data_IF_348007200269
#
_entry.id   IF_348007200269
#
_cell.length_a   1.000
_cell.length_b   1.000
_cell.length_c   1.000
_cell.angle_alpha   90.00
_cell.angle_beta   90.00
_cell.angle_gamma   90.00
#
_symmetry.space_group_name_H-M   'P 1'
#
loop_
_entity.id
_entity.type
_entity.pdbx_description
1 polymer ?
#
# COMPACT_ATOMS: atom_id res chain seq x y z
N UNK A 1 -32.28 6.82 23.56
CA UNK A 1 -31.50 5.84 23.67
C UNK A 1 -29.81 5.93 23.33
N UNK A 2 -28.90 6.18 24.27
CA UNK A 2 -27.48 7.05 23.70
C UNK A 2 -27.26 6.46 22.67
N UNK A 3 -26.99 7.33 21.88
CA UNK A 3 -26.05 6.68 20.69
C UNK A 3 -24.56 6.35 21.27
N UNK A 4 -24.48 4.81 21.08
CA UNK A 4 -23.16 4.65 20.98
C UNK A 4 -22.16 5.50 19.81
N UNK A 5 -21.00 6.01 20.15
CA UNK A 5 -20.18 6.62 19.89
C UNK A 5 -19.54 5.69 19.14
N UNK A 6 -19.41 5.35 17.39
CA UNK A 6 -18.54 4.89 16.91
C UNK A 6 -17.76 5.27 15.87
N UNK A 7 -17.49 4.55 14.77
CA UNK A 7 -16.23 4.88 14.18
C UNK A 7 -17.14 3.94 12.91
N UNK A 8 -17.33 4.57 11.82
CA UNK A 8 -17.80 4.26 10.72
C UNK A 8 -16.47 3.86 9.58
N UNK A 9 -15.92 2.79 9.51
CA UNK A 9 -14.83 2.17 8.40
C UNK A 9 -15.51 1.96 7.63
N UNK A 10 -15.06 2.72 6.19
CA UNK A 10 -15.67 2.36 4.99
C UNK A 10 -14.05 2.41 3.98
N UNK A 11 -14.50 0.99 3.57
CA UNK A 11 -13.49 0.00 2.32
C UNK A 11 -14.03 0.04 0.98
N UNK A 12 -13.29 -0.01 -0.45
CA UNK A 12 -13.45 -0.09 -1.39
C UNK A 12 -14.10 -1.90 -1.52
N UNK A 13 -13.18 -2.58 -0.60
CA UNK A 13 -13.40 -3.65 -0.42
C UNK A 13 -13.06 -4.46 0.93
N UNK A 14 -13.82 -5.37 1.95
CA UNK A 14 -13.57 -5.40 3.06
C UNK A 14 -14.40 -6.74 3.57
N UNK A 15 -14.05 -7.93 4.21
CA UNK A 15 -12.44 -8.05 3.92
C UNK A 15 -11.98 -8.65 3.00
N UNK A 16 -10.41 -8.49 2.83
CA UNK A 16 -10.04 -9.15 1.93
C UNK A 16 -8.54 -9.51 2.29
N UNK A 17 -8.06 -10.42 1.22
CA UNK A 17 -6.91 -11.18 1.62
C UNK A 17 -5.80 -10.95 1.07
N UNK A 18 -5.52 -9.65 0.31
CA UNK A 18 -4.29 -9.09 -0.39
C UNK A 18 -4.22 -7.83 0.49
N UNK A 19 -4.95 -7.29 0.97
CA UNK A 19 -5.10 -6.16 1.88
C UNK A 19 -5.07 -6.26 3.55
N UNK A 20 -4.50 -7.42 4.11
CA UNK A 20 -4.16 -7.89 5.35
C UNK A 20 -3.82 -6.62 6.68
N UNK A 21 -3.12 -5.34 5.83
CA UNK A 21 -2.91 -4.62 6.65
C UNK A 21 -3.94 -3.53 7.31
N UNK A 22 -5.50 -3.48 6.58
CA UNK A 22 -6.70 -3.24 6.84
C UNK A 22 -7.08 -3.65 7.96
N UNK A 23 -6.79 -5.22 7.56
CA UNK A 23 -7.75 -6.20 8.20
C UNK A 23 -6.65 -6.01 10.18
N UNK A 24 -5.46 -6.01 10.08
CA UNK A 24 -5.28 -5.45 11.23
C UNK A 24 -5.42 -4.43 11.73
N UNK A 25 -5.57 -2.89 10.99
CA UNK A 25 -5.88 -1.76 11.58
C UNK A 25 -7.38 -2.30 12.27
N UNK A 26 -7.87 -2.16 12.00
CA UNK A 26 -9.52 -2.88 12.37
C UNK A 26 -9.62 -3.68 13.46
N UNK A 27 -8.64 -4.93 13.42
CA UNK A 27 -8.37 -5.47 15.24
C UNK A 27 -7.93 -4.97 15.75
N UNK A 28 -7.23 -3.90 16.02
CA UNK A 28 -6.55 -3.17 17.12
C UNK A 28 -7.11 -1.85 17.34
N UNK A 29 -7.93 -1.40 15.94
CA UNK A 29 -9.06 -0.72 16.43
C UNK A 29 -9.91 -1.47 17.96
N UNK A 30 -10.27 -2.28 17.67
CA UNK A 30 -10.97 -3.03 18.31
C UNK A 30 -10.81 -3.30 19.47
N UNK A 31 -9.53 -3.79 19.86
CA UNK A 31 -8.86 -4.49 20.66
C UNK A 31 -8.62 -3.17 21.72
N UNK A 32 -8.61 -2.12 21.25
CA UNK A 32 -8.62 -0.93 22.22
C UNK A 32 -9.83 -0.79 22.30
N UNK A 33 -11.00 -0.77 22.44
CA UNK A 33 -12.25 -1.23 22.84
C UNK A 33 -13.21 -0.04 22.15
N UNK A 34 -12.94 0.53 20.80
CA UNK A 34 -13.27 1.21 19.82
C UNK A 34 -14.84 0.46 19.42
N UNK A 35 -15.48 1.16 19.30
CA UNK A 35 -16.81 0.37 18.75
C UNK A 35 -16.68 0.75 16.95
N UNK A 36 -16.44 0.12 16.33
CA UNK A 36 -16.80 -0.14 14.85
C UNK A 36 -18.25 -0.19 13.95
N UNK A 37 -18.53 0.20 13.21
CA UNK A 37 -18.69 -0.05 11.98
C UNK A 37 -18.32 -0.40 10.52
N UNK A 38 -18.58 -1.59 10.01
CA UNK A 38 -17.47 -1.84 8.79
C UNK A 38 -18.56 -1.86 7.78
N UNK A 39 -17.99 -1.02 6.63
CA UNK A 39 -19.07 -0.66 5.55
C UNK A 39 -17.91 -1.11 3.98
N UNK A 40 -18.36 -1.98 3.39
CA UNK A 40 -17.67 -2.68 1.96
C UNK A 40 -18.27 -1.92 0.64
N UNK A 41 -17.80 -1.47 -0.14
CA UNK A 41 -18.85 -0.01 -1.06
C UNK A 41 -18.33 -1.00 -2.62
N UNK A 42 -17.78 -2.48 -2.55
CA UNK A 42 -17.44 -3.14 -3.45
C UNK A 42 -16.73 -4.53 -3.55
N UNK A 43 -18.37 -5.13 -3.33
CA UNK A 43 -17.83 -6.94 -2.75
C UNK A 43 -17.80 -7.03 -1.33
N UNK A 44 -17.04 -8.32 -0.75
CA UNK A 44 -16.56 -8.48 0.63
C UNK A 44 -18.17 -8.40 0.83
N UNK A 45 -18.03 -8.57 2.52
CA UNK A 45 -19.27 -8.75 3.80
C UNK A 45 -19.20 -10.18 4.51
N UNK A 46 -20.13 -10.21 5.30
CA UNK A 46 -20.15 -11.32 6.16
C UNK A 46 -19.60 -10.85 7.99
N UNK A 47 -18.81 -11.46 8.49
CA UNK A 47 -17.86 -11.08 9.54
C UNK A 47 -16.78 -11.03 9.63
N UNK A 48 -15.90 -10.21 10.54
CA UNK A 48 -14.75 -9.88 10.65
C UNK A 48 -14.50 -10.08 12.20
N UNK A 49 -14.04 -11.09 12.83
CA UNK A 49 -13.81 -10.61 14.50
C UNK A 49 -14.68 -10.66 15.24
N UNK A 50 -16.19 -11.37 14.26
CA UNK A 50 -17.83 -10.71 15.03
C UNK A 50 -18.02 -9.44 14.85
N UNK A 51 -17.49 -8.49 14.53
CA UNK A 51 -18.35 -7.58 13.53
C UNK A 51 -18.82 -7.50 12.10
N UNK A 52 -20.34 -7.31 12.02
CA UNK A 52 -20.83 -7.31 10.46
C UNK A 52 -20.77 -6.43 9.49
N UNK A 53 -19.74 -6.56 8.61
CA UNK A 53 -19.64 -5.91 7.42
C UNK A 53 -20.54 -5.92 6.61
N UNK A 54 -20.85 -4.28 6.60
CA UNK A 54 -22.01 -4.05 5.75
C UNK A 54 -21.58 -3.78 4.54
N UNK A 55 -22.14 -4.53 3.22
CA UNK A 55 -21.84 -4.92 2.11
C UNK A 55 -22.98 -3.84 1.37
N UNK A 56 -22.43 -3.08 0.52
CA UNK A 56 -23.25 -2.40 -0.58
C UNK A 56 -24.14 -2.81 -1.46
N UNK A 57 -25.36 -2.20 -1.41
CA UNK A 57 -26.24 -3.15 -2.01
C UNK A 57 -26.17 -2.28 -3.32
N UNK A 58 -25.53 -2.63 -4.28
CA UNK A 58 -25.59 -1.41 -5.77
C UNK A 58 -26.99 -1.36 -6.32
N UNK A 59 -27.94 -1.99 -5.88
CA UNK A 59 -29.34 -1.63 -6.14
C UNK A 59 -30.11 -0.43 -5.86
N UNK A 60 -29.58 0.16 -4.65
CA UNK A 60 -29.69 0.95 -3.85
C UNK A 60 -29.21 2.28 -5.03
N UNK A 61 -28.33 2.04 -5.85
CA UNK A 61 -27.90 3.48 -6.78
C UNK A 61 -29.15 4.14 -7.38
N UNK A 62 -30.39 2.64 -7.59
CA UNK A 62 -31.97 3.67 -8.81
C UNK A 62 -32.02 4.44 -7.90
N UNK A 63 -32.56 3.96 -6.20
CA UNK A 63 -33.30 4.98 -5.56
C UNK A 63 -31.69 6.54 -5.42
N UNK A 64 -30.72 6.16 -5.71
CA UNK A 64 -30.11 7.35 -5.64
C UNK A 64 -30.10 8.33 -6.75
N UNK A 65 -30.07 8.06 -7.80
CA UNK A 65 -30.50 8.23 -9.17
C UNK A 65 -32.04 9.06 -9.39
N UNK A 66 -32.98 8.38 -8.75
CA UNK A 66 -34.28 8.45 -9.09
C UNK A 66 -34.80 9.43 -7.92
N UNK A 67 -34.57 9.13 -6.64
CA UNK A 67 -35.05 10.00 -5.28
C UNK A 67 -33.96 11.01 -4.90
N UNK A 68 -32.73 10.29 -4.50
CA UNK A 68 -32.06 11.23 -3.69
C UNK A 68 -31.31 12.53 -4.08
N UNK A 69 -31.10 12.00 -5.44
CA UNK A 69 -30.45 13.64 -6.15
C UNK A 69 -31.33 14.40 -6.53
N UNK A 70 -32.61 14.33 -6.92
CA UNK A 70 -33.92 15.27 -7.00
C UNK A 70 -33.75 15.91 -6.06
N UNK A 71 -33.97 15.33 -4.92
CA UNK A 71 -34.55 15.69 -3.63
C UNK A 71 -32.80 16.68 -2.44
N UNK A 72 -31.54 16.24 -2.75
CA UNK A 72 -30.50 17.02 -2.46
C UNK A 72 -30.33 18.34 -3.43
N UNK A 73 -31.27 18.37 -4.97
CA UNK A 73 -30.46 19.72 -5.73
C UNK A 73 -31.77 20.59 -4.98
N UNK A 74 -32.80 20.59 -4.43
CA UNK A 74 -33.77 20.70 -3.71
C UNK A 74 -33.55 21.58 -2.48
N UNK A 75 -33.01 20.56 -1.89
CA UNK A 75 -32.21 20.78 -0.21
C UNK A 75 -31.22 21.53 0.27
N UNK A 76 -30.29 21.19 -0.49
CA UNK A 76 -28.88 21.49 -0.82
C UNK A 76 -28.28 22.11 -2.31
N UNK A 77 -28.79 22.89 -2.86
CA UNK A 77 -28.47 23.32 -4.54
C UNK A 77 -27.04 24.11 -4.15
N UNK A 78 -26.23 24.37 -3.38
CA UNK A 78 -24.87 24.78 -3.79
C UNK A 78 -24.35 23.78 -3.35
N UNK A 79 -24.64 22.38 -2.57
CA UNK A 79 -23.72 21.08 -3.01
C UNK A 79 -23.95 20.46 -4.12
N UNK A 80 -24.92 20.33 -4.72
CA UNK A 80 -25.06 19.44 -5.89
C UNK A 80 -24.37 20.54 -6.95
N UNK A 81 -24.48 21.75 -7.13
CA UNK A 81 -23.84 22.76 -8.01
C UNK A 81 -22.03 22.30 -7.99
N UNK A 82 -21.58 22.64 -6.60
CA UNK A 82 -20.55 22.57 -6.59
C UNK A 82 -19.84 20.94 -6.89
N UNK A 83 -20.51 20.12 -6.85
CA UNK A 83 -20.32 18.93 -6.97
C UNK A 83 -20.47 18.36 -9.02
N UNK A 84 -21.66 18.95 -9.07
CA UNK A 84 -21.68 19.29 -10.61
C UNK A 84 -20.60 19.86 -11.53
N UNK A 85 -20.56 20.98 -10.89
CA UNK A 85 -19.62 22.02 -11.17
C UNK A 85 -18.09 21.06 -11.60
N UNK A 86 -17.48 20.32 -10.31
CA UNK A 86 -16.47 19.58 -10.30
C UNK A 86 -16.78 18.43 -11.12
N UNK A 87 -17.91 18.02 -11.50
CA UNK A 87 -17.37 16.64 -12.54
C UNK A 87 -17.25 17.53 -13.99
N UNK A 88 -17.97 18.27 -14.17
CA UNK A 88 -17.97 19.01 -15.97
C UNK A 88 -16.73 19.42 -15.63
N UNK A 89 -16.19 20.91 -14.99
CA UNK A 89 -14.94 21.32 -15.34
C UNK A 89 -13.33 20.20 -14.94
N UNK A 90 -13.45 19.62 -14.29
CA UNK A 90 -12.13 18.18 -14.03
C UNK A 90 -12.57 17.33 -14.89
N UNK A 91 -11.50 16.70 -15.52
CA UNK A 91 -11.57 15.26 -16.49
C UNK A 91 -11.07 14.40 -15.37
N UNK A 92 -11.55 13.39 -14.91
CA UNK A 92 -11.29 12.03 -14.56
C UNK A 92 -9.70 11.25 -14.84
N UNK A 93 -8.89 11.01 -14.11
CA UNK A 93 -7.34 10.20 -14.57
C UNK A 93 -7.57 9.16 -15.47
N UNK A 94 -8.95 8.86 -15.19
CA UNK A 94 -9.09 7.33 -15.41
C UNK A 94 -10.75 6.92 -15.13
N UNK A 95 -10.89 6.17 -16.30
CA UNK A 95 -12.81 5.81 -16.33
C UNK A 95 -12.73 4.86 -15.36
N UNK A 96 -11.77 3.99 -14.82
CA UNK A 96 -12.02 3.41 -13.31
C UNK A 96 -12.19 4.54 -12.29
N UNK A 97 -11.27 5.57 -12.49
CA UNK A 97 -11.47 6.32 -10.77
C UNK A 97 -12.21 6.68 -10.76
N UNK A 98 -12.68 7.42 -12.58
CA UNK A 98 -14.01 8.06 -12.29
C UNK A 98 -15.44 7.04 -11.18
N UNK A 99 -15.17 6.31 -12.10
CA UNK A 99 -16.66 5.08 -11.18
C UNK A 99 -16.35 4.99 -9.86
N UNK A 100 -15.03 4.65 -9.61
CA UNK A 100 -14.90 4.49 -7.94
C UNK A 100 -14.93 5.69 -7.32
N UNK A 101 -15.14 6.85 -7.80
CA UNK A 101 -15.51 7.95 -6.93
C UNK A 101 -17.20 8.29 -7.11
N UNK A 102 -17.65 7.92 -8.11
CA UNK A 102 -19.25 7.79 -8.13
C UNK A 102 -19.89 6.41 -7.11
N UNK A 103 -18.89 5.36 -6.93
CA UNK A 103 -19.47 4.36 -6.23
C UNK A 103 -19.46 5.03 -4.77
N UNK A 104 -18.26 6.14 -4.43
CA UNK A 104 -18.20 6.41 -2.82
C UNK A 104 -19.54 7.55 -2.73
N UNK A 105 -19.66 8.14 -4.04
CA UNK A 105 -21.25 9.43 -3.69
C UNK A 105 -22.42 8.33 -3.75
N UNK A 106 -22.38 7.45 -4.66
CA UNK A 106 -23.71 6.61 -4.26
C UNK A 106 -23.52 6.42 -3.06
N UNK A 107 -22.77 5.18 -2.48
CA UNK A 107 -22.52 4.96 -1.13
C UNK A 107 -23.27 6.13 -0.17
N UNK A 108 -22.43 7.08 -0.12
CA UNK A 108 -22.74 8.34 0.71
C UNK A 108 -24.49 8.93 0.44
N UNK A 109 -25.13 8.88 -0.58
CA UNK A 109 -26.07 9.05 -0.92
C UNK A 109 -27.46 8.33 0.02
N UNK A 110 -26.76 6.93 -0.61
CA UNK A 110 -27.86 6.18 0.06
C UNK A 110 -28.14 5.63 1.90
N UNK A 111 -26.58 5.78 2.10
CA UNK A 111 -26.21 5.33 3.94
C UNK A 111 -26.73 6.57 4.36
N UNK A 112 -26.55 7.97 4.02
CA UNK A 112 -26.61 9.26 4.65
C UNK A 112 -28.21 9.29 5.65
N UNK A 113 -28.94 8.44 4.99
CA UNK A 113 -30.38 8.44 5.83
C UNK A 113 -30.41 7.58 6.65
N UNK A 114 -29.80 6.22 6.76
CA UNK A 114 -29.50 5.39 7.88
C UNK A 114 -28.82 6.04 8.85
N UNK A 115 -27.39 6.13 8.34
CA UNK A 115 -26.65 6.77 9.34
C UNK A 115 -27.43 7.90 10.22
N UNK A 116 -27.81 8.83 9.72
CA UNK A 116 -28.19 9.66 10.88
C UNK A 116 -29.59 9.44 11.97
N UNK A 117 -29.63 8.24 11.83
CA UNK A 117 -30.38 7.75 12.85
C UNK A 117 -29.12 6.99 14.02
N UNK A 118 -28.33 6.82 13.89
CA UNK A 118 -27.44 6.47 14.65
C UNK A 118 -25.82 7.33 13.77
N UNK A 119 -26.00 8.28 14.18
CA UNK A 119 -24.57 9.20 13.76
C UNK A 119 -23.40 8.84 13.79
N UNK A 120 -22.23 8.89 13.04
CA UNK A 120 -21.04 8.28 12.97
C UNK A 120 -20.40 9.49 14.21
N UNK A 121 -19.42 9.04 14.98
CA UNK A 121 -18.43 10.22 15.72
C UNK A 121 -17.26 10.69 15.25
N UNK A 122 -17.00 9.66 14.07
CA UNK A 122 -16.15 10.05 12.72
C UNK A 122 -16.34 8.86 11.89
N UNK A 123 -16.25 9.22 10.67
CA UNK A 123 -16.42 8.50 9.15
C UNK A 123 -14.69 8.25 8.94
N UNK A 124 -14.45 7.18 8.54
CA UNK A 124 -12.90 7.07 7.85
C UNK A 124 -12.95 5.96 6.66
N UNK A 125 -12.19 6.61 5.19
CA UNK A 125 -11.90 5.94 4.27
C UNK A 125 -10.97 5.39 4.78
N UNK A 126 -10.81 4.09 4.56
CA UNK A 126 -9.38 4.06 4.12
C UNK A 126 -8.54 3.24 3.13
N UNK A 127 -9.00 4.25 1.87
CA UNK A 127 -8.36 4.99 0.83
C UNK A 127 -8.51 6.02 0.40
N UNK A 128 -7.87 6.58 -0.42
CA UNK A 128 -8.07 8.02 -0.86
C UNK A 128 -8.84 7.88 -2.17
N UNK A 129 -9.30 7.22 -2.66
CA UNK A 129 -10.51 6.80 -3.80
C UNK A 129 -12.02 7.13 -3.07
N UNK A 130 -12.89 5.76 -3.75
CA UNK A 130 -14.28 5.82 -3.31
C UNK A 130 -14.20 6.27 -1.65
N UNK A 131 -13.98 5.24 -0.71
CA UNK A 131 -13.98 5.47 0.67
C UNK A 131 -13.79 7.17 1.12
N UNK A 132 -13.32 7.71 0.64
CA UNK A 132 -12.30 8.93 0.83
C UNK A 132 -13.71 9.88 0.35
N UNK A 133 -14.34 9.12 -1.29
CA UNK A 133 -15.43 9.97 -1.65
C UNK A 133 -16.62 10.16 -0.70
N UNK A 134 -17.28 9.13 -0.44
CA UNK A 134 -18.29 8.84 0.77
C UNK A 134 -17.91 9.76 1.70
N UNK A 135 -16.89 9.57 2.52
CA UNK A 135 -16.54 10.37 3.81
C UNK A 135 -16.59 12.02 3.50
N UNK A 136 -16.03 12.70 2.70
CA UNK A 136 -16.37 13.85 1.94
C UNK A 136 -17.84 14.34 1.31
N UNK A 137 -18.27 13.74 1.39
CA UNK A 137 -20.07 13.86 0.85
C UNK A 137 -20.66 13.71 2.27
N UNK A 138 -20.42 12.54 3.07
CA UNK A 138 -20.94 12.53 4.41
C UNK A 138 -21.04 13.87 5.34
N UNK A 139 -19.65 14.35 4.76
CA UNK A 139 -19.14 15.77 5.71
C UNK A 139 -20.37 16.63 4.99
N UNK A 140 -19.95 16.70 4.06
CA UNK A 140 -20.43 17.91 2.96
C UNK A 140 -22.40 17.86 3.07
N UNK A 141 -22.60 17.09 3.59
CA UNK A 141 -24.24 16.49 3.64
C UNK A 141 -24.74 16.96 5.25
N UNK A 142 -23.72 16.70 6.52
CA UNK A 142 -24.21 16.29 7.50
C UNK A 142 -23.19 16.77 8.87
N UNK A 143 -21.93 17.69 8.49
CA UNK A 143 -21.17 17.67 8.62
C UNK A 143 -20.40 16.65 9.82
N UNK A 144 -20.49 15.76 9.54
CA UNK A 144 -19.88 14.59 10.18
C UNK A 144 -18.57 14.55 10.25
N UNK A 145 -17.68 14.70 10.81
CA UNK A 145 -16.09 14.14 10.80
C UNK A 145 -16.03 13.49 10.12
N UNK A 146 -14.35 13.56 9.47
CA UNK A 146 -14.10 12.34 8.69
C UNK A 146 -12.65 12.49 8.29
N UNK A 147 -12.03 11.66 8.29
CA UNK A 147 -10.21 10.94 8.02
C UNK A 147 -10.48 10.18 6.95
N UNK A 148 -9.13 9.92 6.20
CA UNK A 148 -9.20 9.45 5.06
C UNK A 148 -7.37 8.67 5.08
N UNK A 149 -7.74 7.43 4.23
CA UNK A 149 -5.90 6.97 3.99
C UNK A 149 -5.33 7.69 2.95
N UNK A 150 -4.32 7.48 2.45
CA UNK A 150 -3.80 7.78 0.95
C UNK A 150 -2.83 7.07 0.74
N UNK A 151 -2.72 6.20 -0.22
CA UNK A 151 -1.64 4.98 -0.20
C UNK A 151 -1.11 5.39 -1.60
N UNK A 152 -0.03 4.73 -2.30
CA UNK A 152 0.56 5.41 -3.31
C UNK A 152 0.17 5.14 -4.74
N UNK A 153 -1.31 4.48 -4.44
CA UNK A 153 -2.10 3.92 -5.46
C UNK A 153 -2.87 5.69 -5.63
N UNK A 154 -3.12 5.82 -4.80
CA UNK A 154 -4.27 7.21 -4.57
C UNK A 154 -3.30 8.27 -5.20
N UNK A 155 -2.07 8.38 -5.09
CA UNK A 155 -1.43 10.05 -4.97
C UNK A 155 -0.94 9.76 -6.17
N UNK A 156 -0.19 8.80 -6.85
CA UNK A 156 0.70 8.35 -7.82
C UNK A 156 0.04 8.45 -8.90
N UNK A 157 -0.80 7.51 -9.00
CA UNK A 157 -1.13 6.68 -10.24
C UNK A 157 -2.08 7.45 -11.27
N UNK A 158 -2.01 7.67 -12.63
CA UNK A 158 -2.48 8.55 -13.49
C UNK A 158 -2.48 10.34 -12.76
N UNK A 159 -1.42 10.51 -11.85
CA UNK A 159 -1.46 11.99 -11.42
C UNK A 159 -2.15 11.65 -9.82
N UNK A 160 -2.42 10.97 -9.47
CA UNK A 160 -3.55 10.67 -8.35
C UNK A 160 -4.66 10.82 -8.46
N UNK A 161 -5.95 10.36 -7.65
CA UNK A 161 -7.53 10.53 -7.52
C UNK A 161 -7.83 11.76 -7.95
N UNK A 162 -9.07 11.59 -8.53
CA UNK A 162 -9.92 12.89 -9.24
C UNK A 162 -10.28 13.74 -8.26
N UNK A 163 -10.17 13.65 -7.03
CA UNK A 163 -10.82 14.99 -6.08
C UNK A 163 -9.53 14.59 -5.10
N UNK A 164 -8.19 14.17 -4.87
CA UNK A 164 -7.33 14.26 -4.24
C UNK A 164 -7.51 15.29 -3.36
N UNK A 165 -6.86 16.32 -2.83
CA UNK A 165 -7.01 17.58 -2.35
C UNK A 165 -8.42 17.93 -1.81
N UNK A 166 -9.51 17.79 -2.60
CA UNK A 166 -10.73 18.41 -2.06
C UNK A 166 -11.41 17.02 -1.15
N UNK A 167 -11.13 16.10 -1.24
CA UNK A 167 -11.02 15.18 0.06
C UNK A 167 -10.25 15.04 1.28
N UNK A 168 -8.80 15.49 0.64
CA UNK A 168 -7.88 15.39 1.91
C UNK A 168 -7.91 16.51 3.05
N UNK A 169 -7.68 18.10 2.01
CA UNK A 169 -7.78 19.00 3.24
C UNK A 169 -9.15 19.50 3.92
N UNK A 170 -10.23 18.67 3.93
CA UNK A 170 -11.15 19.10 4.93
C UNK A 170 -11.07 17.83 5.94
N UNK A 171 -10.24 16.86 5.56
CA UNK A 171 -10.13 15.55 6.83
C UNK A 171 -9.98 15.99 7.67
N UNK A 172 -9.65 15.60 8.96
CA UNK A 172 -9.39 15.65 10.31
C UNK A 172 -8.02 15.00 10.23
N UNK A 173 -7.31 13.93 10.15
CA UNK A 173 -6.14 13.53 9.85
C UNK A 173 -6.06 12.70 8.20
N UNK A 174 -5.10 12.62 7.84
CA UNK A 174 -4.59 11.90 6.46
C UNK A 174 -3.60 10.86 6.92
N UNK A 175 -3.86 9.13 6.89
CA UNK A 175 -3.01 8.38 7.29
C UNK A 175 -2.26 8.26 5.68
N UNK A 176 -0.74 7.98 6.10
CA UNK A 176 -0.01 7.40 4.72
C UNK A 176 1.20 6.61 5.28
N UNK A 177 1.17 5.83 4.57
CA UNK A 177 2.41 4.54 4.70
C UNK A 177 3.54 5.09 4.69
N UNK A 178 4.25 6.29 4.30
CA UNK A 178 5.60 6.71 3.50
C UNK A 178 5.97 8.25 3.82
N UNK A 179 6.91 8.42 4.27
CA UNK A 179 7.47 9.85 3.98
C UNK A 179 7.28 10.49 2.26
N UNK A 180 7.66 9.10 1.82
CA UNK A 180 7.28 9.80 0.24
C UNK A 180 5.53 10.60 0.19
N UNK A 181 4.98 9.91 0.34
CA UNK A 181 3.69 10.04 0.33
C UNK A 181 3.16 11.15 1.36
N UNK A 182 3.83 11.14 2.05
CA UNK A 182 3.71 12.87 2.91
C UNK A 182 3.94 13.92 2.11
N UNK A 183 5.60 14.02 1.62
CA UNK A 183 6.01 14.75 0.56
C UNK A 183 5.73 15.35 -0.16
N UNK A 184 4.84 14.15 -1.00
CA UNK A 184 4.13 14.49 -1.92
C UNK A 184 2.64 15.15 -1.64
N UNK A 185 2.24 14.71 -0.85
CA UNK A 185 0.70 15.25 -0.49
C UNK A 185 1.27 16.95 0.01
N UNK A 186 2.04 16.84 0.93
CA UNK A 186 2.47 18.38 1.32
C UNK A 186 2.65 19.09 -0.07
N UNK A 187 3.51 19.14 -0.72
CA UNK A 187 3.50 19.67 -1.91
C UNK A 187 2.17 19.75 -2.69
N UNK A 188 1.71 19.17 -2.58
CA UNK A 188 0.19 19.27 -3.66
C UNK A 188 -1.22 20.31 -2.60
N UNK A 189 -0.57 20.71 -1.40
CA UNK A 189 -1.00 21.75 -0.73
C UNK A 189 -1.94 21.12 0.23
N UNK A 190 -1.87 19.55 1.03
CA UNK A 190 -2.32 19.12 2.08
C UNK A 190 -1.55 19.46 3.59
N UNK A 191 -2.19 20.75 4.25
CA UNK A 191 -1.54 20.87 5.45
C UNK A 191 -0.54 19.02 6.22
N UNK A 192 0.86 19.51 6.37
CA UNK A 192 1.66 18.45 7.00
C UNK A 192 1.21 18.30 7.94
N UNK A 193 0.31 19.16 9.26
CA UNK A 193 -0.15 18.48 10.81
C UNK A 193 -1.06 17.89 10.51
N UNK A 194 -1.94 17.67 9.60
CA UNK A 194 -2.71 16.46 9.10
C UNK A 194 -2.16 15.22 8.69
N UNK A 195 -1.19 15.54 8.15
CA UNK A 195 -0.41 14.21 7.87
C UNK A 195 0.13 13.11 9.10
N UNK A 196 -0.21 11.85 9.02
CA UNK A 196 -0.15 10.74 9.76
C UNK A 196 1.02 10.19 9.12
N UNK A 197 2.47 9.53 9.01
CA UNK A 197 2.82 8.70 8.17
C UNK A 197 2.64 7.34 9.19
N UNK A 198 2.07 7.13 8.95
CA UNK A 198 2.05 5.22 10.21
C UNK A 198 2.02 3.97 9.10
N UNK A 199 3.48 3.49 8.86
CA UNK A 199 4.12 2.87 8.09
C UNK A 199 3.24 1.45 8.68
N UNK A 200 3.35 0.15 8.12
CA UNK A 200 2.68 -1.08 8.36
C UNK A 200 3.85 -1.64 9.32
N UNK A 201 3.26 -2.60 9.19
CA UNK A 201 4.31 -3.06 10.17
C UNK A 201 4.37 -5.00 10.05
N UNK A 202 5.70 -5.25 10.98
CA UNK A 202 5.57 -7.24 11.52
C UNK A 202 4.58 -7.30 12.53
N UNK A 203 3.95 -8.58 12.83
CA UNK A 203 3.14 -9.07 14.19
C UNK A 203 4.17 -9.21 15.26
N UNK A 204 5.53 -10.52 14.43
CA UNK A 204 6.45 -11.08 15.10
C UNK A 204 7.47 -10.90 14.18
N UNK A 205 8.58 -10.75 14.41
CA UNK A 205 9.91 -10.00 13.98
C UNK A 205 10.42 -11.86 13.62
N UNK A 206 11.08 -12.12 12.75
CA UNK A 206 11.45 -13.44 12.53
C UNK A 206 12.58 -13.52 13.05
N UNK A 207 13.00 -15.11 13.68
CA UNK A 207 14.67 -15.39 13.45
C UNK A 207 15.45 -14.79 12.69
N UNK A 208 16.47 -13.95 13.34
CA UNK A 208 17.15 -13.65 12.27
C UNK A 208 18.85 -14.61 11.99
N UNK A 209 18.43 -14.80 10.80
CA UNK A 209 19.28 -16.08 10.19
C UNK A 209 20.96 -15.56 10.36
N UNK A 210 21.55 -16.63 10.53
CA UNK A 210 23.43 -16.37 10.27
C UNK A 210 23.47 -15.73 8.63
N UNK A 211 24.66 -15.30 8.61
CA UNK A 211 25.43 -15.03 7.45
C UNK A 211 25.93 -16.35 6.61
N UNK A 212 25.99 -16.53 5.32
CA UNK A 212 26.29 -17.83 5.19
C UNK A 212 27.89 -17.44 4.90
N UNK A 213 28.27 -18.28 5.06
CA UNK A 213 30.36 -18.26 4.95
C UNK A 213 30.39 -18.47 3.74
N UNK A 214 30.02 -18.86 2.67
CA UNK A 214 30.28 -19.56 1.54
C UNK A 214 29.12 -18.74 0.58
N UNK A 215 29.02 -17.34 -0.56
CA UNK A 215 27.48 -17.56 -0.86
C UNK A 215 28.00 -17.51 -2.49
N UNK A 216 28.63 -18.43 -2.64
CA UNK A 216 28.86 -19.39 -4.31
C UNK A 216 28.23 -20.56 -4.35
N UNK A 217 26.80 -20.98 -5.07
CA UNK A 217 26.76 -19.38 -6.19
C UNK A 217 25.95 -19.03 -5.00
N UNK A 218 25.73 -17.56 -5.60
CA UNK A 218 25.02 -16.31 -4.64
C UNK A 218 23.26 -16.76 -4.79
N UNK A 219 22.57 -16.67 -3.45
CA UNK A 219 21.69 -16.94 -3.94
C UNK A 219 20.39 -15.68 -3.64
N UNK A 220 19.76 -15.24 -4.92
CA UNK A 220 19.05 -14.10 -5.07
C UNK A 220 17.91 -14.32 -5.33
N UNK A 221 17.23 -13.57 -4.12
CA UNK A 221 15.80 -13.72 -4.34
C UNK A 221 14.98 -12.34 -4.91
N UNK A 222 13.58 -12.39 -5.49
CA UNK A 222 12.94 -11.76 -5.72
C UNK A 222 11.52 -12.07 -5.90
N UNK A 223 10.37 -11.00 -4.69
CA UNK A 223 9.12 -11.32 -4.68
C UNK A 223 8.20 -10.39 -4.88
N UNK A 224 7.60 -10.27 -5.86
CA UNK A 224 7.01 -9.52 -6.71
C UNK A 224 5.77 -10.11 -7.62
N UNK A 225 4.85 -9.26 -7.29
CA UNK A 225 3.83 -9.35 -8.21
C UNK A 225 4.59 -9.69 -9.93
N UNK A 226 4.15 -10.14 -11.03
CA UNK A 226 4.66 -9.68 -12.16
C UNK A 226 3.90 -8.44 -13.18
N UNK A 227 4.06 -7.94 -12.49
CA UNK A 227 3.62 -6.23 -13.32
C UNK A 227 4.58 -5.32 -13.60
N UNK A 228 4.55 -4.12 -14.75
CA UNK A 228 5.24 -3.26 -14.61
C UNK A 228 6.59 -2.42 -14.16
N UNK A 229 5.61 -2.19 -13.08
CA UNK A 229 6.02 -1.32 -12.01
C UNK A 229 6.88 -1.96 -11.61
N UNK A 230 7.04 -3.23 -11.22
CA UNK A 230 8.15 -4.16 -10.34
C UNK A 230 9.64 -4.49 -10.65
N UNK A 231 9.72 -3.82 -12.42
CA UNK A 231 10.87 -3.42 -13.47
C UNK A 231 11.52 -5.24 -13.34
N UNK A 232 10.96 -6.04 -13.80
CA UNK A 232 11.69 -7.60 -13.83
C UNK A 232 12.02 -7.32 -15.00
N UNK A 233 12.23 -6.85 -16.11
CA UNK A 233 12.72 -6.78 -17.24
C UNK A 233 14.07 -6.30 -17.19
N UNK A 234 14.38 -5.15 -16.09
CA UNK A 234 15.48 -4.67 -15.74
C UNK A 234 16.33 -5.66 -15.11
N UNK A 235 15.46 -6.44 -13.98
CA UNK A 235 16.12 -7.58 -13.11
C UNK A 235 17.00 -8.74 -14.01
N UNK A 236 16.37 -9.35 -15.27
CA UNK A 236 16.51 -10.25 -16.06
C UNK A 236 18.08 -9.61 -16.58
N UNK A 237 18.32 -8.34 -17.30
CA UNK A 237 18.87 -8.39 -17.89
C UNK A 237 20.37 -7.46 -16.80
N UNK A 238 20.12 -7.66 -15.44
CA UNK A 238 21.17 -7.46 -14.22
C UNK A 238 21.68 -8.89 -14.24
N UNK A 239 20.38 -9.87 -14.15
CA UNK A 239 21.19 -11.72 -13.84
C UNK A 239 22.13 -11.66 -14.96
N UNK A 240 21.67 -11.15 -16.78
CA UNK A 240 22.37 -11.52 -17.62
C UNK A 240 23.77 -10.62 -17.55
N UNK A 241 23.89 -9.38 -16.64
CA UNK A 241 25.51 -8.96 -16.32
C UNK A 241 26.15 -9.59 -15.42
N UNK A 242 25.39 -9.95 -14.48
CA UNK A 242 26.24 -11.21 -13.29
C UNK A 242 26.47 -12.40 -14.52
N UNK A 243 26.09 -13.00 -14.90
CA UNK A 243 26.43 -14.20 -15.76
C UNK A 243 27.65 -13.94 -16.72
N UNK A 244 27.80 -12.99 -17.93
CA UNK A 244 28.35 -12.79 -17.98
C UNK A 244 29.94 -11.54 -17.21
N UNK A 245 29.65 -11.86 -16.67
CA UNK A 245 30.50 -11.28 -15.28
C UNK A 245 31.47 -12.35 -14.79
N UNK A 246 30.94 -13.58 -14.84
CA UNK A 246 31.11 -14.56 -14.56
C UNK A 246 30.76 -15.10 -12.90
N UNK A 247 29.89 -14.18 -12.19
CA UNK A 247 29.67 -14.49 -11.05
C UNK A 247 28.51 -15.49 -10.87
N UNK A 248 29.03 -16.42 -9.88
CA UNK A 248 28.01 -17.79 -9.86
C UNK A 248 26.81 -17.52 -8.53
N UNK A 249 25.92 -18.02 -10.03
CA UNK A 249 24.17 -17.13 -8.76
C UNK A 249 23.48 -18.62 -9.21
N UNK A 250 22.43 -18.35 -8.02
CA UNK A 250 20.53 -19.05 -8.97
C UNK A 250 19.64 -17.78 -7.81
N UNK A 251 18.76 -17.52 -8.59
CA UNK A 251 17.65 -16.67 -8.75
C UNK A 251 16.66 -17.47 -8.70
N UNK A 252 15.96 -16.98 -7.59
CA UNK A 252 14.60 -17.47 -7.11
C UNK A 252 13.71 -15.97 -7.87
N UNK A 253 12.54 -16.14 -8.14
CA UNK A 253 11.26 -15.13 -8.66
C UNK A 253 9.97 -15.61 -8.11
N UNK A 254 9.86 -15.33 -6.96
CA UNK A 254 7.91 -15.76 -5.99
C UNK A 254 7.32 -14.83 -6.46
N UNK A 255 6.00 -15.28 -7.03
CA UNK A 255 5.02 -14.74 -6.93
C UNK A 255 4.36 -14.65 -8.51
N UNK A 256 3.36 -14.18 -8.94
CA UNK A 256 2.83 -14.39 -10.66
C UNK A 256 2.28 -12.77 -10.44
N UNK A 257 1.63 -12.94 -12.33
CA UNK A 257 0.81 -11.85 -12.91
C UNK A 257 1.18 -11.63 -14.23
N UNK A 258 0.27 -11.16 -14.99
CA UNK A 258 0.26 -10.76 -16.51
C UNK A 258 1.45 -10.77 -17.07
N UNK A 259 2.89 -10.75 -16.55
CA UNK A 259 3.74 -10.40 -17.51
C UNK A 259 4.52 -11.73 -17.19
N UNK A 260 4.29 -12.91 -16.53
CA UNK A 260 4.57 -13.98 -16.20
C UNK A 260 5.27 -14.91 -17.72
N UNK A 261 4.37 -15.09 -18.61
CA UNK A 261 5.00 -15.74 -19.88
C UNK A 261 6.42 -15.31 -20.44
N UNK A 262 5.94 -13.77 -20.60
CA UNK A 262 7.09 -12.78 -21.15
C UNK A 262 8.25 -12.76 -20.64
N UNK A 263 8.19 -12.85 -19.26
CA UNK A 263 9.37 -13.05 -18.46
C UNK A 263 9.81 -14.24 -18.15
N UNK A 264 9.48 -15.19 -18.44
CA UNK A 264 9.93 -16.71 -19.12
C UNK A 264 10.67 -17.07 -20.44
N UNK A 265 9.56 -16.27 -21.06
CA UNK A 265 10.50 -16.05 -22.62
C UNK A 265 11.62 -15.25 -22.58
N UNK A 266 11.27 -14.42 -21.88
CA UNK A 266 12.90 -13.17 -22.18
C UNK A 266 14.16 -14.27 -21.27
N UNK A 267 13.65 -15.04 -20.20
CA UNK A 267 14.88 -15.60 -19.55
C UNK A 267 15.72 -16.62 -20.53
N UNK A 268 14.60 -17.15 -21.36
CA UNK A 268 14.94 -17.97 -22.25
C UNK A 268 16.18 -17.39 -23.54
N UNK A 269 15.52 -16.20 -23.44
CA UNK A 269 16.44 -15.47 -24.50
C UNK A 269 17.57 -14.79 -24.00
N UNK A 270 18.07 -14.77 -22.37
CA UNK A 270 19.39 -14.31 -22.42
C UNK A 270 20.12 -15.45 -21.64
N UNK A 271 19.44 -16.67 -21.98
CA UNK A 271 19.81 -18.25 -21.56
C UNK A 271 20.14 -18.08 -20.26
N UNK A 272 19.30 -17.99 -19.32
CA UNK A 272 19.31 -17.63 -18.18
C UNK A 272 18.58 -18.64 -17.58
N UNK A 273 17.93 -19.68 -18.54
CA UNK A 273 16.85 -21.00 -17.67
C UNK A 273 17.60 -21.92 -16.90
N UNK A 274 19.16 -22.04 -16.88
CA UNK A 274 19.54 -22.85 -16.00
C UNK A 274 19.94 -22.01 -14.34
N UNK A 275 19.73 -20.64 -14.38
CA UNK A 275 20.09 -19.80 -12.97
C UNK A 275 18.41 -19.34 -12.71
N UNK A 276 17.69 -19.14 -13.41
CA UNK A 276 16.53 -18.41 -12.60
C UNK A 276 15.43 -19.59 -12.31
N UNK A 277 14.56 -19.51 -11.48
CA UNK A 277 13.46 -20.19 -11.65
C UNK A 277 12.45 -19.30 -10.98
N UNK A 278 11.33 -19.00 -11.82
CA UNK A 278 9.82 -18.92 -11.56
C UNK A 278 9.23 -19.92 -9.93
N UNK A 279 8.29 -19.69 -9.20
CA UNK A 279 8.02 -20.52 -7.96
C UNK A 279 6.44 -20.14 -8.36
N UNK A 280 6.45 -19.12 -8.83
CA UNK A 280 4.72 -18.22 -8.88
C UNK A 280 4.03 -18.18 -7.89
N UNK A 281 3.26 -17.64 -7.64
CA UNK A 281 2.49 -17.50 -6.24
C UNK A 281 2.59 -18.45 -4.67
N UNK A 282 3.55 -18.06 -3.80
CA UNK A 282 3.33 -19.09 -2.67
C UNK A 282 2.50 -18.59 -1.40
N UNK A 283 2.15 -19.40 -0.68
CA UNK A 283 1.42 -18.90 0.88
C UNK A 283 2.34 -18.64 1.61
N UNK A 284 2.22 -18.01 2.86
CA UNK A 284 3.11 -16.62 3.39
C UNK A 284 4.35 -18.18 4.54
N UNK A 285 4.12 -18.93 5.29
CA UNK A 285 4.86 -20.26 5.37
C UNK A 285 6.31 -20.26 4.02
N UNK A 286 5.65 -20.56 3.22
CA UNK A 286 6.93 -20.93 2.19
C UNK A 286 7.60 -19.40 1.40
N UNK A 287 6.98 -18.58 1.59
CA UNK A 287 7.95 -17.38 1.80
C UNK A 287 9.06 -17.43 2.39
N UNK A 288 8.40 -17.18 3.82
CA UNK A 288 9.81 -17.09 4.60
C UNK A 288 10.76 -19.01 4.83
N UNK A 289 10.72 -19.43 3.66
CA UNK A 289 11.33 -20.27 3.58
C UNK A 289 12.24 -19.98 2.14
N UNK A 290 11.82 -18.56 1.69
CA UNK A 290 12.56 -18.45 0.19
C UNK A 290 13.45 -17.05 0.59
N UNK A 291 13.77 -16.53 2.02
CA UNK A 291 13.78 -15.96 2.67
C UNK A 291 15.14 -16.32 3.61
N UNK A 292 14.70 -17.52 4.31
CA UNK A 292 15.61 -18.46 4.83
C UNK A 292 16.89 -18.82 3.50
N UNK A 293 16.46 -19.08 2.90
CA UNK A 293 17.40 -19.72 1.40
C UNK A 293 18.25 -18.45 1.15
N UNK A 294 17.65 -17.40 1.07
CA UNK A 294 18.26 -16.65 -0.03
C UNK A 294 19.69 -15.41 0.74
N UNK A 295 20.32 -15.48 0.08
CA UNK A 295 21.56 -14.17 0.54
C UNK A 295 21.21 -12.75 0.27
N UNK A 296 20.33 -12.46 -0.46
CA UNK A 296 20.10 -11.57 -1.00
C UNK A 296 18.87 -11.36 -1.54
N UNK A 297 18.13 -10.62 -1.33
CA UNK A 297 16.77 -10.00 -2.07
C UNK A 297 17.13 -8.78 -2.89
N UNK A 298 16.42 -8.87 -4.21
CA UNK A 298 16.72 -7.81 -5.01
C UNK A 298 15.09 -7.15 -5.27
N UNK A 299 14.81 -5.48 -5.34
CA UNK A 299 14.05 -5.35 -5.51
C UNK A 299 13.90 -4.03 -6.99
N UNK A 300 13.47 -4.14 -7.89
CA UNK A 300 14.13 -3.45 -9.11
C UNK A 300 12.92 -2.63 -9.38
N UNK A 301 12.19 -2.05 -8.66
CA UNK A 301 11.00 -1.52 -8.92
C UNK A 301 11.01 0.21 -9.23
N UNK A 302 10.52 0.29 -10.05
CA UNK A 302 10.36 1.65 -11.49
C UNK A 302 9.43 2.19 -11.43
N UNK A 303 8.89 3.63 -11.75
CA UNK A 303 7.60 4.34 -11.54
C UNK A 303 7.37 3.58 -13.49
N UNK A 304 6.14 3.21 -13.61
CA UNK A 304 5.62 2.59 -14.70
C UNK A 304 5.17 4.18 -15.25
N UNK A 305 4.88 3.98 -16.57
CA UNK A 305 4.00 5.58 -17.81
C UNK A 305 2.97 5.86 -17.33
N UNK A 306 2.16 5.12 -16.41
CA UNK A 306 1.36 5.30 -16.13
C UNK A 306 1.45 6.52 -14.51
N UNK A 307 2.64 6.53 -13.73
CA UNK A 307 3.27 7.04 -12.26
C UNK A 307 3.52 6.08 -11.11
N UNK A 308 2.66 5.08 -11.61
CA UNK A 308 2.27 4.17 -10.64
C UNK A 308 3.16 2.94 -9.97
N UNK A 309 3.86 3.18 -8.75
CA UNK A 309 4.98 3.18 -8.36
C UNK A 309 4.74 2.33 -6.98
N UNK A 310 5.52 1.68 -6.26
CA UNK A 310 5.58 1.44 -4.86
C UNK A 310 5.58 2.33 -4.20
N UNK A 311 4.52 1.91 -3.13
CA UNK A 311 5.33 2.74 -1.53
C UNK A 311 6.29 1.93 -1.08
N UNK A 312 6.22 1.45 0.12
CA UNK A 312 7.10 0.56 0.80
C UNK A 312 6.65 -0.92 0.58
N UNK A 313 7.50 -1.41 -0.19
CA UNK A 313 7.10 -2.67 -0.55
C UNK A 313 7.56 -3.29 0.82
N UNK A 314 6.50 -4.14 1.14
CA UNK A 314 6.57 -5.43 2.44
C UNK A 314 7.81 -6.19 2.35
N UNK A 315 7.90 -6.90 1.81
CA UNK A 315 8.87 -7.57 0.89
C UNK A 315 10.73 -7.01 1.67
N UNK A 316 10.75 -5.81 1.87
CA UNK A 316 11.97 -5.31 1.89
C UNK A 316 12.07 -5.29 3.44
N UNK A 317 11.38 -4.65 4.36
CA UNK A 317 11.19 -5.09 5.84
C UNK A 317 11.23 -6.59 6.09
N UNK A 318 10.46 -6.91 5.78
CA UNK A 318 10.50 -8.72 5.91
C UNK A 318 11.93 -9.17 5.59
N UNK A 319 12.49 -9.29 4.52
CA UNK A 319 13.84 -9.40 4.32
C UNK A 319 14.91 -9.11 5.23
N UNK A 320 14.88 -7.52 5.20
CA UNK A 320 15.56 -7.60 6.74
C UNK A 320 15.60 -7.60 7.78
N UNK A 321 14.19 -7.95 8.40
CA UNK A 321 14.04 -8.63 9.43
C UNK A 321 14.55 -10.05 9.36
N UNK A 322 14.20 -10.47 8.48
CA UNK A 322 14.93 -12.29 8.16
C UNK A 322 16.41 -12.14 8.14
N UNK A 323 17.50 -10.91 8.22
CA UNK A 323 18.61 -10.71 8.08
C UNK A 323 19.07 -11.41 6.80
N UNK A 324 18.30 -10.81 5.75
CA UNK A 324 18.46 -11.01 4.08
C UNK A 324 18.87 -9.63 3.56
N UNK A 325 20.28 -9.87 2.95
CA UNK A 325 20.73 -8.79 2.09
C UNK A 325 19.87 -7.76 1.84
N UNK A 326 19.75 -6.67 1.02
CA UNK A 326 18.91 -6.09 0.16
C UNK A 326 19.56 -5.63 -0.60
N UNK A 327 19.29 -5.26 -1.41
CA UNK A 327 20.30 -4.37 -3.49
C UNK A 327 18.49 -3.75 -3.67
N UNK A 328 18.64 -2.74 -3.82
CA UNK A 328 17.54 -2.02 -4.35
C UNK A 328 17.40 -0.97 -5.16
N UNK A 329 16.35 -0.72 -6.75
CA UNK A 329 16.15 0.88 -7.11
C UNK A 329 16.23 2.05 -6.74
N UNK A 330 16.30 3.39 -6.94
CA UNK A 330 16.28 4.18 -5.95
C UNK A 330 14.96 4.70 -6.20
N UNK A 331 14.10 4.15 -6.58
CA UNK A 331 12.91 4.21 -6.80
C UNK A 331 12.00 4.54 -6.03
N UNK A 332 10.71 4.84 -5.50
CA UNK A 332 9.15 4.92 -4.51
C UNK A 332 10.13 5.11 -3.01
N UNK A 333 9.32 4.76 -1.87
CA UNK A 333 10.05 4.73 -0.72
C UNK A 333 10.86 3.75 -0.30
N UNK A 334 11.52 2.85 -1.16
CA UNK A 334 12.53 2.00 -0.76
C UNK A 334 13.89 2.24 -0.63
N UNK A 335 13.78 3.86 -0.57
CA UNK A 335 15.00 4.32 -0.07
C UNK A 335 15.04 4.85 1.52
N UNK A 336 13.47 4.86 1.97
CA UNK A 336 13.52 5.24 3.39
C UNK A 336 14.00 4.26 4.25
N UNK A 337 13.99 3.14 3.85
CA UNK A 337 14.21 1.66 4.21
C UNK A 337 15.96 1.25 4.48
N UNK A 338 15.92 1.85 3.29
CA UNK A 338 17.22 1.67 2.42
C UNK A 338 18.47 2.46 2.14
N UNK A 339 19.09 2.53 3.02
CA UNK A 339 20.19 3.78 3.05
C UNK A 339 21.66 3.18 2.15
N UNK A 340 22.39 3.61 1.76
CA UNK A 340 23.61 3.26 0.95
C UNK A 340 24.26 2.79 2.08
N UNK A 341 24.72 1.76 2.14
CA UNK A 341 25.96 1.28 3.09
C UNK A 341 25.34 1.42 4.66
N UNK A 342 24.37 1.38 4.62
CA UNK A 342 23.89 1.27 5.94
C UNK A 342 22.90 0.11 6.52
N UNK A 343 21.97 0.15 5.60
CA UNK A 343 20.74 -0.92 5.55
C UNK A 343 20.56 -1.83 4.46
N UNK A 344 20.99 -1.47 3.43
CA UNK A 344 21.36 -2.12 2.34
C UNK A 344 21.64 -1.30 0.98
N UNK A 345 22.33 -1.98 -0.16
CA UNK A 345 22.64 -1.01 -1.61
C UNK A 345 21.58 -0.50 -2.26
N UNK A 346 21.95 0.40 -2.97
CA UNK A 346 20.90 1.06 -3.55
C UNK A 346 21.37 1.08 -5.30
N UNK A 347 20.91 0.59 -6.69
CA UNK A 347 22.03 0.69 -7.71
C UNK A 347 21.04 1.11 -8.40
N UNK A 348 21.31 1.36 -9.78
CA UNK A 348 20.15 2.07 -10.95
C UNK A 348 20.01 1.38 -11.60
N UNK A 349 18.29 0.67 -12.25
CA UNK A 349 18.27 -0.43 -13.05
C UNK A 349 18.47 -0.12 -14.49
N UNK A 350 18.44 1.23 -15.08
CA UNK A 350 19.49 1.33 -15.90
C UNK A 350 21.33 1.14 -16.01
N UNK A 351 21.40 0.76 -14.84
CA UNK A 351 22.71 0.55 -15.12
C UNK A 351 23.09 -0.83 -14.72
N UNK A 352 22.97 -2.05 -15.31
CA UNK A 352 23.40 -3.60 -14.78
C UNK A 352 24.70 -3.83 -13.92
N UNK A 353 25.70 -2.85 -14.51
CA UNK A 353 27.22 -3.12 -14.05
C UNK A 353 27.15 -2.53 -12.39
N UNK A 354 26.18 -1.42 -12.31
CA UNK A 354 26.20 -1.20 -10.75
C UNK A 354 25.75 -2.02 -9.76
N UNK A 355 24.70 -3.20 -10.56
CA UNK A 355 24.60 -4.38 -9.82
C UNK A 355 25.07 -5.05 -9.60
N UNK A 356 26.19 -5.75 -10.34
CA UNK A 356 26.79 -6.51 -10.83
C UNK A 356 28.29 -6.41 -9.72
N UNK A 357 28.84 -5.28 -9.74
CA UNK A 357 29.55 -4.27 -8.40
C UNK A 357 28.83 -4.51 -7.19
N UNK A 358 27.73 -3.96 -7.06
CA UNK A 358 26.81 -4.24 -5.39
C UNK A 358 27.06 -5.97 -5.01
N UNK A 359 26.55 -6.62 -6.06
CA UNK A 359 26.50 -8.02 -5.56
C UNK A 359 27.57 -9.18 -5.33
N UNK A 360 28.67 -8.46 -5.72
CA UNK A 360 29.97 -8.77 -6.12
C UNK A 360 30.61 -8.67 -4.65
N UNK A 361 30.82 -7.27 -4.21
CA UNK A 361 30.36 -7.10 -2.52
C UNK A 361 29.85 -7.68 -1.69
N UNK A 362 28.86 -8.09 -2.19
CA UNK A 362 28.11 -8.87 -0.96
C UNK A 362 28.43 -10.02 -1.00
N UNK A 363 28.91 -10.51 -2.17
CA UNK A 363 29.13 -11.98 -2.03
C UNK A 363 30.95 -12.31 -1.75
N UNK A 364 31.66 -11.17 -0.95
CA UNK A 364 33.08 -11.16 -0.76
C UNK A 364 33.21 -10.45 0.28
N UNK A 365 32.87 -9.20 0.85
CA UNK A 365 32.79 -8.45 2.00
C UNK A 365 31.62 -8.86 3.17
N UNK A 366 32.01 -10.15 3.57
CA UNK A 366 31.61 -10.75 5.20
C UNK A 366 30.81 -9.35 5.75
N UNK A 367 32.02 -8.69 6.16
CA UNK A 367 32.07 -7.18 7.16
C UNK A 367 31.13 -6.60 6.90
N UNK A 368 31.06 -5.66 5.79
CA UNK A 368 29.94 -4.95 5.18
C UNK A 368 28.80 -5.92 4.87
N UNK A 369 28.44 -7.11 4.66
CA UNK A 369 27.78 -7.60 4.58
C UNK A 369 26.55 -7.67 6.01
N UNK A 370 27.55 -8.08 7.44
CA UNK A 370 27.19 -7.89 8.75
C UNK A 370 26.68 -6.46 9.24
N UNK A 371 27.45 -5.59 8.97
CA UNK A 371 27.12 -4.48 8.93
C UNK A 371 25.75 -3.94 8.35
N UNK A 372 25.23 -4.05 7.04
CA UNK A 372 24.45 -4.27 6.38
C UNK A 372 23.11 -4.44 7.16
N UNK A 373 22.88 -5.81 7.22
CA UNK A 373 21.89 -6.43 8.35
C UNK A 373 21.49 -5.93 9.22
N UNK A 374 22.59 -6.40 10.20
CA UNK A 374 22.31 -5.97 11.56
C UNK A 374 21.84 -4.08 11.57
N UNK A 375 22.26 -3.17 10.77
CA UNK A 375 21.37 -2.15 10.54
C UNK A 375 20.19 -1.84 9.99
N UNK A 376 19.73 -2.95 9.36
CA UNK A 376 18.25 -3.05 8.68
C UNK A 376 17.78 -3.51 9.43
N UNK A 377 18.23 -4.85 10.25
CA UNK A 377 17.48 -5.25 11.28
C UNK A 377 16.86 -4.02 12.26
N UNK A 378 17.80 -3.36 12.79
CA UNK A 378 17.45 -2.34 13.74
C UNK A 378 16.19 -0.69 13.17
N UNK A 379 16.64 -0.60 11.71
CA UNK A 379 15.63 0.03 10.85
C UNK A 379 14.38 -0.80 11.27
N UNK A 380 14.06 -1.87 10.90
CA UNK A 380 12.95 -2.60 10.66
C UNK A 380 12.21 -2.44 12.30
N UNK A 381 12.73 -2.98 13.44
CA UNK A 381 12.13 -2.70 14.83
C UNK A 381 12.24 -1.38 15.41
N UNK A 382 12.84 -0.26 14.45
CA UNK A 382 11.88 0.94 14.83
C UNK A 382 11.29 1.28 14.35
N UNK A 383 11.08 1.00 12.85
CA UNK A 383 9.74 1.54 12.34
C UNK A 383 8.86 0.73 11.48
N UNK A 384 9.03 -0.72 11.84
CA UNK A 384 8.19 -1.60 10.93
C UNK A 384 7.47 -2.52 11.52
N UNK A 385 7.16 -2.07 13.17
CA UNK A 385 6.52 -2.66 14.65
C UNK A 385 4.68 -2.57 14.10
N UNK A 386 4.36 -3.67 13.93
CA UNK A 386 2.47 -3.61 13.53
C UNK A 386 2.18 -3.09 15.21
N UNK A 387 2.45 -3.60 16.49
CA UNK A 387 1.86 -3.00 17.46
C UNK A 387 2.20 -1.51 17.76
N UNK A 388 3.59 -1.25 17.51
CA UNK A 388 3.59 0.22 17.51
C UNK A 388 2.99 1.35 16.68
N UNK A 389 2.89 0.75 15.66
CA UNK A 389 2.45 1.61 13.67
C UNK A 389 1.14 1.80 14.43
N UNK A 390 0.58 0.70 14.74
CA UNK A 390 -0.94 0.78 14.95
C UNK A 390 -1.71 1.58 16.30
N UNK A 391 -0.76 1.09 17.77
CA UNK A 391 -0.94 2.25 18.35
C UNK A 391 -0.76 3.62 18.11
N UNK A 392 -0.06 4.58 17.21
CA UNK A 392 -0.14 5.58 17.06
C UNK A 392 -1.46 6.03 16.13
N UNK A 393 -1.88 5.16 15.08
CA UNK A 393 -3.08 5.16 14.41
C UNK A 393 -4.40 5.30 15.27
N UNK A 394 -4.17 4.27 16.53
CA UNK A 394 -5.61 4.47 17.18
C UNK A 394 -5.70 5.69 17.68
N UNK A 395 -4.45 6.43 18.22
CA UNK A 395 -4.33 7.82 19.16
C UNK A 395 -4.80 8.81 18.26
N UNK A 396 -4.68 9.13 17.01
CA UNK A 396 -5.15 9.57 15.79
C UNK A 396 -6.76 9.48 15.72
N UNK A 397 -7.11 8.31 15.53
CA UNK A 397 -8.80 8.20 15.87
C UNK A 397 -9.36 8.84 17.18
N UNK A 398 -8.83 8.23 18.18
CA UNK A 398 -9.03 9.26 19.55
C UNK A 398 -9.54 10.57 19.38
N UNK A 399 -8.07 10.68 18.99
CA UNK A 399 -7.93 12.28 18.88
C UNK A 399 -9.29 13.09 17.65
N UNK A 400 -9.18 12.34 16.85
CA UNK A 400 -10.48 12.65 15.30
C UNK A 400 -11.83 12.60 15.88
N UNK A 401 -12.37 12.07 16.71
CA UNK A 401 -13.23 11.99 17.95
C UNK A 401 -14.01 13.15 18.72
N UNK A 402 -12.56 13.49 19.69
CA UNK A 402 -12.81 14.74 20.16
C UNK A 402 -12.56 15.85 19.85
N UNK A 403 -11.96 15.96 18.84
CA UNK A 403 -11.89 18.02 17.85
C UNK A 403 -12.73 17.69 17.08
#
# INVERSE_FOLDING_TARGET
MKTSLHIALLFTTFPKTSETFLQRDVAALQAKGLNLKLYSLWGGGGTFNGLTVQAFNKWRLIEVFLVIIPWQIIRRPRLMRDLFEGVCTRRPPSWLNFWENMLGAGFAGSFAREMRRDPPALVHGAWGGAPATAGWILWRMHGWRYSAGAHAYDIYEHGGDWWLLEKLQPARFIHTSTDMGRHELVARGVPADKIRVIRRGLETFPAFKPLRANRRPLRLLCIARLVPKKGLNYQLLIYAALKEAGIAFEARIVGDGPLREMLESRTAQLSLTGNVKFTGQLAQPEVWEQLAWADVLLHTGIVAPSGDRDGLPNVIPEAMAAGVLVVTSPVSATTEAISQERTGLVADVDLPLAWVVALRRLSEDDALAEALRAGARRWVEENYDAHKNTAQLVECFEKAMKD
#
